data_IF_909363504114
#
_entry.id   IF_909363504114
#
_cell.length_a   1.000
_cell.length_b   1.000
_cell.length_c   1.000
_cell.angle_alpha   90.00
_cell.angle_beta   90.00
_cell.angle_gamma   90.00
#
_symmetry.space_group_name_H-M   'P 1'
#
loop_
_entity.id
_entity.type
_entity.pdbx_description
1 polymer ?
#
# COMPACT_ATOMS: atom_id res chain seq x y z
N UNK A 1 31.15 -7.70 -15.95
CA UNK A 1 29.78 -6.33 -16.92
C UNK A 1 30.17 -5.35 -16.39
N UNK A 2 29.52 -4.00 -17.97
CA UNK A 2 29.20 -2.76 -17.39
C UNK A 2 27.56 -2.47 -16.58
N UNK A 3 28.14 -1.44 -16.07
CA UNK A 3 26.33 -1.28 -15.58
C UNK A 3 25.18 -1.52 -16.35
N UNK A 4 25.19 -1.15 -17.57
CA UNK A 4 23.48 -1.52 -18.63
C UNK A 4 23.88 -3.08 -18.96
N UNK A 5 24.81 -3.93 -18.59
CA UNK A 5 24.78 -5.25 -18.40
C UNK A 5 24.33 -5.41 -17.84
N UNK A 6 24.02 -5.36 -16.70
CA UNK A 6 23.46 -5.97 -15.28
C UNK A 6 22.34 -5.31 -15.18
N UNK A 7 21.92 -4.39 -15.77
CA UNK A 7 20.63 -4.15 -15.67
C UNK A 7 20.06 -4.42 -16.32
N UNK A 8 20.38 -5.16 -17.77
CA UNK A 8 19.90 -5.46 -18.69
C UNK A 8 19.56 -7.47 -17.97
N UNK A 9 20.26 -8.11 -17.44
CA UNK A 9 20.75 -9.50 -17.11
C UNK A 9 19.83 -9.11 -15.81
N UNK A 10 19.55 -8.39 -15.18
CA UNK A 10 18.54 -7.88 -13.81
C UNK A 10 17.21 -7.82 -14.14
N UNK A 11 16.50 -7.11 -15.43
CA UNK A 11 15.12 -6.83 -15.76
C UNK A 11 14.91 -8.77 -16.60
N UNK A 12 15.57 -8.93 -17.24
CA UNK A 12 15.48 -10.09 -18.19
C UNK A 12 15.08 -11.48 -17.01
N UNK A 13 16.34 -11.77 -16.10
CA UNK A 13 15.84 -12.81 -15.21
C UNK A 13 14.40 -12.29 -13.97
N UNK A 14 14.09 -10.91 -13.55
CA UNK A 14 13.08 -10.91 -13.01
C UNK A 14 11.64 -11.09 -14.18
N UNK A 15 11.40 -10.26 -15.11
CA UNK A 15 10.62 -11.07 -15.95
C UNK A 15 10.42 -12.48 -16.07
N UNK A 16 11.51 -13.26 -15.85
CA UNK A 16 11.50 -14.74 -16.65
C UNK A 16 11.32 -15.54 -14.85
N UNK A 17 10.62 -14.62 -14.20
CA UNK A 17 10.74 -15.37 -12.98
C UNK A 17 11.68 -16.32 -12.14
N UNK A 18 12.77 -16.24 -12.68
CA UNK A 18 14.05 -17.33 -12.19
C UNK A 18 14.57 -16.26 -11.17
N UNK A 19 14.14 -16.16 -9.93
CA UNK A 19 14.62 -15.83 -8.75
C UNK A 19 15.60 -16.28 -8.11
N UNK A 20 15.91 -17.68 -8.12
CA UNK A 20 17.13 -18.26 -8.07
C UNK A 20 18.36 -18.23 -8.41
N UNK A 21 18.10 -18.21 -10.09
CA UNK A 21 19.10 -17.34 -11.21
C UNK A 21 19.55 -15.93 -10.85
N UNK A 22 18.65 -15.18 -10.78
CA UNK A 22 18.55 -13.82 -10.18
C UNK A 22 19.50 -13.48 -8.80
N UNK A 23 19.35 -14.36 -8.06
CA UNK A 23 19.99 -14.85 -6.50
C UNK A 23 21.74 -14.66 -6.30
N UNK A 24 21.45 -15.93 -7.61
CA UNK A 24 23.03 -16.55 -7.74
C UNK A 24 23.87 -15.19 -8.40
N UNK A 25 23.40 -14.87 -9.71
CA UNK A 25 23.92 -13.52 -10.45
C UNK A 25 24.12 -12.22 -9.48
N UNK A 26 23.19 -11.93 -8.52
CA UNK A 26 23.48 -10.89 -7.21
C UNK A 26 24.15 -11.24 -6.63
N UNK A 27 24.50 -12.18 -6.66
CA UNK A 27 25.79 -12.36 -4.70
C UNK A 27 27.35 -13.01 -5.96
N UNK A 28 27.73 -12.99 -7.06
CA UNK A 28 28.44 -13.07 -8.27
C UNK A 28 28.73 -11.33 -8.48
N UNK A 29 27.88 -10.77 -8.31
CA UNK A 29 28.69 -9.61 -8.78
C UNK A 29 29.62 -8.87 -7.81
N UNK A 30 30.62 -8.04 -8.69
CA UNK A 30 31.98 -7.53 -8.10
C UNK A 30 31.42 -6.58 -6.75
N UNK A 31 32.10 -6.37 -5.73
CA UNK A 31 31.19 -5.44 -4.61
C UNK A 31 32.00 -4.11 -5.09
N UNK A 32 31.67 -3.64 -5.72
CA UNK A 32 31.89 -2.39 -6.14
C UNK A 32 30.49 -1.54 -5.45
N UNK A 33 30.39 -0.26 -4.44
CA UNK A 33 29.55 0.15 -4.14
C UNK A 33 28.60 1.39 -4.92
N UNK A 34 29.43 1.55 -6.20
CA UNK A 34 28.61 2.31 -7.22
C UNK A 34 27.77 1.11 -7.93
N UNK A 35 28.33 -0.25 -8.22
CA UNK A 35 26.96 -1.18 -8.34
C UNK A 35 25.95 -1.59 -7.76
N UNK A 36 26.26 -1.89 -6.46
CA UNK A 36 25.41 -1.86 -5.50
C UNK A 36 24.42 -1.17 -5.31
N UNK A 37 24.51 0.40 -5.58
CA UNK A 37 23.77 1.40 -5.00
C UNK A 37 22.93 1.62 -6.80
N UNK A 38 23.18 0.94 -7.59
CA UNK A 38 22.61 0.65 -9.31
C UNK A 38 20.55 0.74 -8.69
N UNK A 39 19.59 1.53 -9.55
CA UNK A 39 18.44 1.06 -9.14
C UNK A 39 18.17 -0.13 -9.46
N UNK A 40 18.55 -0.77 -10.75
CA UNK A 40 17.96 -2.02 -11.48
C UNK A 40 18.75 -3.15 -10.47
N UNK A 41 19.33 -3.10 -9.55
CA UNK A 41 20.04 -3.96 -9.06
C UNK A 41 19.65 -3.99 -7.23
N UNK A 42 18.88 -2.75 -6.97
CA UNK A 42 18.50 -2.90 -6.01
C UNK A 42 16.72 -2.88 -6.21
N UNK A 43 16.02 -2.87 -7.31
CA UNK A 43 15.06 -3.64 -7.61
C UNK A 43 14.96 -4.93 -7.43
N UNK A 44 16.17 -5.75 -8.04
CA UNK A 44 16.22 -7.03 -8.03
C UNK A 44 16.36 -7.72 -6.75
N UNK A 45 17.07 -6.82 -5.86
CA UNK A 45 17.66 -7.70 -4.51
C UNK A 45 16.20 -7.24 -3.94
N UNK A 46 14.99 -6.55 -4.26
CA UNK A 46 14.00 -6.37 -3.59
C UNK A 46 12.69 -7.75 -4.08
N UNK A 47 13.12 -8.01 -5.19
CA UNK A 47 12.49 -8.99 -5.35
C UNK A 47 12.96 -10.58 -4.84
N UNK A 48 14.31 -10.76 -4.78
CA UNK A 48 15.13 -11.71 -4.12
C UNK A 48 14.31 -11.97 -3.05
N UNK A 49 14.58 -11.16 -2.46
CA UNK A 49 13.99 -10.84 -0.77
C UNK A 49 12.45 -10.94 -0.48
N UNK A 50 11.59 -10.82 -1.25
CA UNK A 50 10.49 -10.71 -1.35
C UNK A 50 9.90 -12.62 -1.85
N UNK A 51 10.70 -13.09 -2.33
CA UNK A 51 10.62 -14.50 -3.25
C UNK A 51 10.85 -15.13 -1.96
N UNK A 52 12.00 -15.15 -1.32
CA UNK A 52 12.45 -16.20 -0.60
C UNK A 52 11.97 -15.19 0.97
N UNK A 53 11.43 -15.05 1.15
CA UNK A 53 10.27 -14.58 3.01
C UNK A 53 11.15 -13.69 3.52
N UNK A 54 12.08 -13.18 3.08
CA UNK A 54 12.76 -12.52 3.57
C UNK A 54 12.47 -11.03 3.48
N UNK A 55 11.06 -10.81 4.34
CA UNK A 55 10.97 -9.47 4.40
C UNK A 55 11.29 -7.77 4.88
N UNK A 56 11.68 -8.42 6.29
CA UNK A 56 12.33 -7.55 6.81
C UNK A 56 13.77 -6.71 6.07
N UNK A 57 14.47 -6.95 5.24
CA UNK A 57 15.63 -7.11 4.45
C UNK A 57 14.81 -6.06 3.64
N UNK A 58 13.37 -6.31 3.00
CA UNK A 58 13.14 -6.06 1.61
C UNK A 58 12.72 -4.73 2.21
N UNK A 59 11.98 -4.79 3.32
CA UNK A 59 11.32 -3.33 4.17
C UNK A 59 12.68 -2.11 4.08
N UNK A 60 13.67 -2.78 5.04
CA UNK A 60 14.75 -1.51 4.81
C UNK A 60 15.32 -1.46 3.63
N UNK A 61 15.63 -1.99 2.80
CA UNK A 61 15.84 -1.90 1.22
C UNK A 61 14.92 -0.80 0.50
N UNK A 62 13.73 -0.68 1.02
CA UNK A 62 12.46 0.24 0.71
C UNK A 62 12.85 1.55 1.00
N UNK A 63 12.29 1.40 2.25
CA UNK A 63 13.06 2.71 3.44
C UNK A 63 13.99 3.75 3.11
N UNK A 64 15.41 2.62 2.92
CA UNK A 64 16.61 3.72 3.10
C UNK A 64 16.77 4.09 1.31
N UNK A 65 16.37 3.45 0.22
CA UNK A 65 16.71 3.64 -0.83
C UNK A 65 15.37 4.57 -1.72
N UNK A 66 16.33 5.27 -2.59
CA UNK A 66 15.34 6.21 -3.94
C UNK A 66 15.72 5.27 -4.89
N UNK A 67 14.23 5.47 -5.43
CA UNK A 67 13.71 4.71 -6.77
C UNK A 67 12.64 5.60 -7.72
N UNK A 68 13.21 5.70 -9.30
CA UNK A 68 12.61 6.41 -10.22
C UNK A 68 11.15 5.88 -10.46
N UNK A 69 10.34 6.66 -10.38
CA UNK A 69 9.01 6.92 -10.69
C UNK A 69 8.19 5.82 -11.53
N UNK A 70 9.03 5.21 -12.63
CA UNK A 70 8.87 3.98 -13.11
C UNK A 70 8.96 2.30 -12.46
N UNK A 71 9.88 2.77 -11.71
CA UNK A 71 9.59 1.53 -10.48
C UNK A 71 8.61 1.37 -9.43
N UNK A 72 8.35 2.43 -9.15
CA UNK A 72 6.95 3.11 -8.13
C UNK A 72 6.17 1.73 -7.57
N UNK A 73 5.64 1.55 -8.93
CA UNK A 73 4.04 0.96 -8.99
C UNK A 73 4.50 -0.94 -8.70
N UNK A 74 5.69 -0.69 -9.33
CA UNK A 74 5.92 -2.74 -9.12
C UNK A 74 6.46 -2.27 -7.29
N UNK A 75 7.57 -1.59 -6.67
CA UNK A 75 7.61 -2.05 -5.72
C UNK A 75 6.50 -1.38 -4.12
N UNK A 76 5.38 -0.75 -4.41
CA UNK A 76 4.49 -0.20 -4.06
C UNK A 76 3.38 -2.26 -4.19
N UNK A 77 3.62 -2.24 -5.32
CA UNK A 77 2.74 -3.99 -5.39
C UNK A 77 3.67 -4.70 -4.50
N UNK A 78 4.99 -4.81 -4.77
CA UNK A 78 5.76 -6.24 -4.06
C UNK A 78 5.76 -5.53 -1.99
N UNK A 79 5.74 -4.24 -1.68
CA UNK A 79 5.39 -3.93 -0.03
C UNK A 79 4.14 -4.12 0.19
N UNK A 80 3.27 -3.94 -0.69
CA UNK A 80 1.51 -4.37 0.34
C UNK A 80 1.42 -5.98 0.19
N UNK A 81 2.21 -6.53 -1.08
CA UNK A 81 1.87 -8.10 -1.19
C UNK A 81 2.86 -8.60 -0.28
N UNK A 82 4.26 -8.19 0.75
CA UNK A 82 4.89 -8.55 1.42
C UNK A 82 3.66 -9.08 3.09
N UNK A 83 3.11 -7.52 2.98
CA UNK A 83 2.66 -7.37 4.50
C UNK A 83 1.33 -7.97 4.46
N UNK A 84 0.49 -8.40 3.37
CA UNK A 84 -0.07 -9.30 3.01
C UNK A 84 0.09 -10.97 3.76
N UNK A 85 0.93 -10.81 3.05
CA UNK A 85 1.26 -12.54 2.83
C UNK A 85 1.88 -12.72 4.37
N UNK A 86 2.63 -11.82 5.24
CA UNK A 86 2.86 -11.69 6.52
C UNK A 86 1.69 -12.14 7.10
N UNK A 87 0.44 -11.22 7.11
CA UNK A 87 -0.73 -11.01 7.91
C UNK A 87 -1.58 -12.45 7.45
N UNK A 88 -1.64 -12.70 6.00
CA UNK A 88 -2.18 -13.97 5.93
C UNK A 88 -1.74 -15.55 6.76
N UNK A 89 -0.57 -15.47 6.87
CA UNK A 89 0.40 -16.11 7.89
C UNK A 89 -0.07 -16.67 8.88
N UNK A 90 0.34 -15.42 9.45
CA UNK A 90 -0.20 -14.96 11.04
C UNK A 90 -1.50 -15.59 11.56
N UNK A 91 -2.79 -15.35 10.47
CA UNK A 91 -4.20 -15.29 10.54
C UNK A 91 -4.40 -16.87 10.25
N UNK A 92 -3.41 -17.79 9.29
CA UNK A 92 -4.26 -19.41 8.83
C UNK A 92 -5.25 -18.87 7.58
N UNK A 93 -5.85 -17.48 7.24
CA UNK A 93 -6.73 -17.17 6.49
C UNK A 93 -6.33 -16.08 5.29
N UNK A 94 -7.13 -16.32 4.11
CA UNK A 94 -6.79 -15.28 3.20
C UNK A 94 -7.52 -14.00 3.96
N UNK A 95 -6.88 -12.72 3.61
CA UNK A 95 -7.00 -11.37 3.99
C UNK A 95 -8.00 -10.85 3.00
N UNK A 96 -9.31 -10.98 3.43
CA UNK A 96 -10.73 -9.82 3.25
C UNK A 96 -10.30 -8.13 2.62
N UNK A 97 -11.24 -7.74 1.45
CA UNK A 97 -11.12 -6.36 1.46
C UNK A 97 -10.98 -5.75 2.85
N UNK A 98 -11.44 -5.38 3.35
CA UNK A 98 -11.29 -5.17 5.12
C UNK A 98 -9.83 -5.38 6.01
N UNK A 99 -9.24 -6.60 5.95
CA UNK A 99 -8.00 -6.80 6.18
C UNK A 99 -7.18 -6.13 5.66
N UNK A 100 -6.93 -6.08 4.34
CA UNK A 100 -6.17 -5.87 3.33
C UNK A 100 -5.83 -3.47 3.49
N UNK A 101 -7.26 -3.54 3.68
CA UNK A 101 -7.51 -2.01 4.10
C UNK A 101 -6.70 -1.70 5.75
N UNK A 102 -6.83 -2.54 6.50
CA UNK A 102 -6.34 -2.39 7.78
C UNK A 102 -4.61 -2.03 7.51
N UNK A 103 -4.51 -3.31 6.67
CA UNK A 103 -2.48 -3.48 6.53
C UNK A 103 -2.00 -2.22 6.27
N UNK A 104 -3.09 -1.68 5.09
CA UNK A 104 -2.47 -0.67 4.54
C UNK A 104 -2.28 0.75 5.25
N UNK A 105 -3.24 0.84 6.00
CA UNK A 105 -3.34 1.98 6.81
C UNK A 105 -1.91 1.63 8.29
N UNK A 106 -1.89 0.81 8.83
CA UNK A 106 -1.05 0.16 9.35
C UNK A 106 0.79 -0.02 9.05
N UNK A 107 0.78 -0.12 7.68
CA UNK A 107 2.33 -0.05 7.14
C UNK A 107 1.53 0.47 6.10
N UNK A 108 2.07 2.18 6.07
CA UNK A 108 1.94 2.78 4.70
C UNK A 108 2.88 2.84 4.14
N UNK A 109 2.78 3.23 2.60
CA UNK A 109 4.36 3.11 1.74
C UNK A 109 5.03 4.22 1.90
N UNK A 110 6.36 3.74 1.80
CA UNK A 110 7.48 4.39 2.36
C UNK A 110 7.26 5.76 1.00
N UNK A 111 8.02 7.13 1.39
CA UNK A 111 8.11 8.08 0.86
C UNK A 111 8.75 7.58 -0.05
N UNK A 112 9.86 7.25 -0.44
CA UNK A 112 10.95 6.51 -1.61
C UNK A 112 10.05 5.84 -2.78
N UNK A 113 9.30 5.38 -2.37
CA UNK A 113 8.27 4.77 -3.29
C UNK A 113 7.03 5.20 -3.37
N UNK A 114 6.57 6.52 -3.25
CA UNK A 114 5.36 6.97 -3.02
C UNK A 114 5.53 8.39 -3.37
N UNK A 115 5.03 9.31 -4.10
CA UNK A 115 4.36 10.54 -4.67
C UNK A 115 3.77 11.30 -4.23
N UNK A 116 3.41 10.89 -3.02
CA UNK A 116 2.78 11.74 -1.74
C UNK A 116 0.99 11.57 -2.64
N UNK A 117 0.17 11.29 -3.17
CA UNK A 117 -0.77 10.93 -3.41
C UNK A 117 -1.58 10.37 -2.33
N UNK A 118 -2.17 10.90 -1.80
CA UNK A 118 -2.70 9.54 -0.30
C UNK A 118 -4.49 10.25 -1.09
N UNK A 119 -4.65 8.97 -1.63
CA UNK A 119 -6.14 8.93 -1.44
C UNK A 119 -6.83 8.42 -0.25
N UNK A 120 -7.09 9.54 0.26
CA UNK A 120 -7.07 9.82 1.95
C UNK A 120 -8.88 10.71 1.34
N UNK A 121 -9.62 9.44 1.12
CA UNK A 121 -10.98 9.57 1.03
C UNK A 121 -11.36 10.16 2.36
N UNK A 122 -11.10 10.77 3.25
CA UNK A 122 -11.79 11.17 4.49
C UNK A 122 -12.35 12.62 3.58
N UNK A 123 -13.45 12.31 3.48
CA UNK A 123 -14.64 13.40 3.00
C UNK A 123 -13.94 14.72 3.22
N UNK A 124 -14.25 15.61 2.19
CA UNK A 124 -13.73 17.29 2.30
C UNK A 124 -14.16 17.41 4.05
N UNK A 125 -13.43 18.33 4.76
CA UNK A 125 -13.91 19.00 5.80
C UNK A 125 -15.24 19.41 5.73
N UNK A 126 -15.99 20.60 4.84
CA UNK A 126 -17.05 20.79 4.44
C UNK A 126 -18.50 19.94 4.77
N UNK A 127 -17.90 18.67 4.11
CA UNK A 127 -19.00 17.17 3.96
C UNK A 127 -18.74 16.62 5.06
N UNK A 128 -18.02 16.99 6.16
CA UNK A 128 -17.92 16.16 7.62
C UNK A 128 -18.58 17.05 8.66
N UNK A 129 -18.63 18.29 8.45
CA UNK A 129 -19.24 19.43 9.29
C UNK A 129 -20.67 18.57 9.03
N UNK A 130 -21.14 18.86 7.76
CA UNK A 130 -22.84 18.66 7.54
C UNK A 130 -23.22 17.12 8.24
N UNK A 131 -22.40 16.47 7.88
CA UNK A 131 -22.97 14.65 8.68
C UNK A 131 -22.67 15.20 10.07
N UNK A 132 -21.83 15.92 10.88
CA UNK A 132 -21.80 16.01 12.15
C UNK A 132 -23.08 16.91 12.55
N UNK A 133 -23.18 17.72 11.75
CA UNK A 133 -24.47 18.56 12.00
C UNK A 133 -25.53 18.14 12.43
N UNK A 134 -26.29 17.13 11.08
CA UNK A 134 -27.14 16.66 10.86
C UNK A 134 -27.19 14.77 12.19
N UNK A 135 -25.57 14.77 11.88
CA UNK A 135 -25.66 13.61 13.82
C UNK A 135 -26.35 14.18 14.55
N UNK A 136 -25.64 15.38 15.10
CA UNK A 136 -26.33 15.58 16.27
C UNK A 136 -27.89 16.06 16.46
N UNK A 137 -28.13 16.04 15.57
CA UNK A 137 -29.98 16.44 15.21
C UNK A 137 -30.58 15.06 15.46
N UNK A 138 -30.58 14.10 14.29
CA UNK A 138 -30.50 13.18 14.34
C UNK A 138 -29.86 12.06 13.81
N UNK A 139 -29.24 10.94 14.72
CA UNK A 139 -28.28 9.77 14.54
C UNK A 139 -28.58 8.74 13.37
N UNK A 140 -30.47 8.64 13.24
CA UNK A 140 -31.07 7.79 12.16
C UNK A 140 -31.63 8.56 10.78
N UNK A 141 -31.10 9.29 9.85
CA UNK A 141 -31.94 9.57 9.48
C UNK A 141 -32.95 8.85 8.01
N UNK A 142 -33.37 9.36 7.59
CA UNK A 142 -34.69 8.99 6.50
C UNK A 142 -33.91 8.57 5.19
N UNK A 143 -34.42 7.78 4.38
CA UNK A 143 -33.80 7.86 3.12
C UNK A 143 -34.05 9.02 2.20
N UNK A 144 -35.07 9.60 2.44
CA UNK A 144 -34.75 11.04 1.98
C UNK A 144 -34.43 12.41 2.45
N UNK A 145 -33.98 12.08 3.95
CA UNK A 145 -33.23 12.92 4.38
C UNK A 145 -31.27 12.14 4.12
N UNK A 146 -30.83 10.67 4.08
CA UNK A 146 -29.59 10.65 2.95
C UNK A 146 -29.50 11.01 1.87
N UNK A 147 -30.14 10.78 0.82
CA UNK A 147 -30.10 11.92 -0.41
C UNK A 147 -30.15 12.90 -0.38
N UNK A 148 -30.74 13.87 0.37
CA UNK A 148 -30.70 15.06 0.68
C UNK A 148 -28.89 16.14 1.27
N UNK A 149 -28.76 14.70 2.46
CA UNK A 149 -27.36 14.38 2.22
C UNK A 149 -25.82 14.07 1.56
N UNK A 150 -26.60 13.62 0.93
CA UNK A 150 -25.74 13.00 -0.15
C UNK A 150 -25.15 14.29 -1.48
N UNK A 151 -26.79 14.75 -1.42
CA UNK A 151 -26.61 15.96 -2.91
C UNK A 151 -25.90 16.85 -1.94
N UNK A 152 -25.69 17.56 -0.97
CA UNK A 152 -25.75 18.66 0.02
C UNK A 152 -24.14 18.51 0.52
N UNK A 153 -23.11 16.92 0.17
CA UNK A 153 -21.81 16.71 0.75
C UNK A 153 -21.10 16.42 -0.69
N UNK A 154 -21.88 15.99 -1.76
CA UNK A 154 -21.51 15.66 -2.84
C UNK A 154 -20.58 13.80 -2.42
N UNK A 155 -21.29 13.29 -1.56
CA UNK A 155 -20.92 11.85 -1.14
C UNK A 155 -22.25 11.10 -1.94
N UNK A 156 -21.86 10.04 -2.26
CA UNK A 156 -23.14 8.89 -2.59
C UNK A 156 -23.76 8.34 -1.52
N UNK A 157 -24.60 8.83 -1.64
CA UNK A 157 -26.12 7.43 -0.10
C UNK A 157 -25.40 6.18 0.22
N UNK A 158 -24.71 5.55 -0.33
CA UNK A 158 -23.74 4.30 0.46
C UNK A 158 -22.82 4.95 1.46
N UNK A 159 -22.48 5.98 1.04
CA UNK A 159 -20.94 6.39 1.62
C UNK A 159 -21.84 7.44 3.17
N UNK A 160 -22.79 8.31 2.70
CA UNK A 160 -23.65 8.81 3.95
C UNK A 160 -24.62 7.91 4.73
N UNK A 161 -24.96 6.73 4.16
CA UNK A 161 -25.49 5.52 4.97
C UNK A 161 -24.29 5.13 5.91
N UNK A 162 -22.89 4.53 5.37
CA UNK A 162 -22.00 3.90 5.99
C UNK A 162 -21.43 4.82 7.19
N UNK A 163 -21.16 6.38 6.81
CA UNK A 163 -20.54 7.19 7.37
C UNK A 163 -21.72 6.76 9.10
N UNK A 164 -23.09 7.52 8.83
CA UNK A 164 -24.02 7.16 9.96
C UNK A 164 -24.23 5.67 10.65
N UNK A 165 -23.78 4.59 9.96
CA UNK A 165 -23.70 3.25 10.73
C UNK A 165 -22.11 3.33 11.31
N UNK A 166 -21.26 3.80 10.85
CA UNK A 166 -19.72 3.43 12.12
C UNK A 166 -20.03 4.66 12.65
N UNK A 167 -20.69 5.70 13.07
CA UNK A 167 -20.66 6.37 13.75
C UNK A 167 -21.19 6.03 15.00
N UNK A 168 -22.07 5.40 14.79
CA UNK A 168 -23.14 4.62 15.62
C UNK A 168 -22.74 3.58 16.56
N UNK A 169 -21.94 3.20 15.78
CA UNK A 169 -20.80 1.82 16.35
C UNK A 169 -19.60 2.43 16.78
N UNK A 170 -19.15 3.80 16.67
CA UNK A 170 -17.84 4.12 17.66
C UNK A 170 -18.92 5.06 18.93
N UNK A 171 -19.73 5.23 18.94
CA UNK A 171 -20.20 6.01 20.15
C UNK A 171 -20.67 4.59 20.80
N UNK A 172 -21.17 3.59 20.74
CA UNK A 172 -21.35 2.54 21.51
C UNK A 172 -20.28 2.02 21.98
N UNK A 173 -18.87 1.79 21.73
CA UNK A 173 -17.66 1.78 21.63
C UNK A 173 -17.22 2.33 23.11
N UNK A 174 -17.81 3.55 22.63
CA UNK A 174 -17.17 4.60 23.85
C UNK A 174 -17.91 5.26 25.16
N UNK A 175 -19.24 4.57 25.01
CA UNK A 175 -19.95 4.08 26.21
C UNK A 175 -19.49 2.85 27.13
#
# INVERSE_FOLDING_TARGET
FSQDQVACVCEVLQNSGNFERLSRFLWSLPSCDQLHKQESVLVAKAFVYFHNGNYNDLYRLLENSTFSTQNHTKLQNLWLKAHYTEAEKLRGRPLGAVGKYRIRRKYPLPANIWDGEETSYCFKEKSRSILKDCYKKNPYPSPREKKNLAENTGLTTTQVSNWFKNRRQRDRANE
#
